data_IF_641334725508
#
_entry.id   IF_641334725508
#
_cell.length_a   1.000
_cell.length_b   1.000
_cell.length_c   1.000
_cell.angle_alpha   90.00
_cell.angle_beta   90.00
_cell.angle_gamma   90.00
#
_symmetry.space_group_name_H-M   'P 1'
#
loop_
_entity.id
_entity.type
_entity.pdbx_description
1 polymer ?
#
# COMPACT_ATOMS: atom_id res chain seq x y z
N UNK A 1 4.41 9.65 -5.30
CA UNK A 1 3.49 9.10 -4.51
C UNK A 1 3.26 7.60 -4.29
N UNK A 2 2.36 7.17 -3.69
CA UNK A 2 1.91 5.84 -2.63
C UNK A 2 0.94 5.63 -3.37
N UNK A 3 0.53 3.99 -3.12
CA UNK A 3 -0.48 3.76 -3.01
C UNK A 3 -0.83 3.12 -1.57
N UNK A 4 -2.45 3.73 -1.22
CA UNK A 4 -2.37 3.20 0.43
C UNK A 4 -3.45 2.53 0.08
N UNK A 5 -3.57 1.60 0.55
CA UNK A 5 -4.61 0.29 0.90
C UNK A 5 -5.54 0.20 2.00
N UNK A 6 -6.58 0.99 2.04
CA UNK A 6 -7.45 1.63 2.84
C UNK A 6 -7.95 0.73 3.68
N UNK A 7 -7.53 0.27 5.05
CA UNK A 7 -8.46 -1.05 5.56
C UNK A 7 -8.03 -2.64 5.61
N UNK A 8 -6.93 -2.88 4.75
CA UNK A 8 -6.04 -3.75 4.59
C UNK A 8 -5.11 -4.24 5.49
N UNK A 9 -5.00 -5.36 6.44
CA UNK A 9 -3.89 -5.72 7.48
C UNK A 9 -3.14 -6.31 6.96
N UNK A 10 -1.69 -5.31 6.65
CA UNK A 10 -0.63 -5.74 5.31
C UNK A 10 0.84 -5.19 6.38
N UNK A 11 1.77 -5.44 5.49
CA UNK A 11 2.93 -4.80 5.99
C UNK A 11 3.36 -3.55 5.63
N UNK A 12 3.71 -2.99 6.16
CA UNK A 12 4.39 -1.43 6.09
C UNK A 12 5.18 -1.10 4.91
N UNK A 13 5.98 -2.47 4.24
CA UNK A 13 6.13 -2.14 3.05
C UNK A 13 5.48 -2.15 2.02
N UNK A 14 4.09 -2.52 2.13
CA UNK A 14 2.98 -3.09 1.51
C UNK A 14 1.86 -2.04 1.39
N UNK A 15 1.97 -0.90 2.13
CA UNK A 15 0.82 -0.37 3.00
C UNK A 15 0.46 1.26 2.34
N UNK A 16 1.68 1.72 1.70
CA UNK A 16 1.61 2.70 0.79
C UNK A 16 1.26 4.06 2.06
N UNK A 17 1.61 3.66 3.40
CA UNK A 17 1.21 4.91 4.43
C UNK A 17 3.32 5.08 4.66
N UNK A 18 3.32 6.36 4.41
CA UNK A 18 4.47 7.12 4.33
C UNK A 18 5.14 6.87 5.77
N UNK A 19 4.40 7.31 6.64
CA UNK A 19 4.68 7.50 8.23
C UNK A 19 5.24 6.10 8.54
N UNK A 20 4.39 4.99 8.33
CA UNK A 20 4.65 3.31 8.71
C UNK A 20 6.00 3.57 7.99
N UNK A 21 6.81 3.58 7.25
CA UNK A 21 8.22 3.21 6.29
C UNK A 21 7.66 2.92 5.12
N UNK A 22 6.45 2.86 4.87
CA UNK A 22 6.47 2.70 2.86
C UNK A 22 7.26 3.59 2.33
N UNK A 23 8.10 2.69 1.09
CA UNK A 23 9.15 3.57 0.11
C UNK A 23 7.99 4.42 -0.85
N UNK A 24 8.44 5.46 -0.78
CA UNK A 24 7.81 6.28 -2.16
C UNK A 24 7.72 5.76 -3.46
N UNK A 25 7.27 6.04 -4.40
CA UNK A 25 7.31 5.53 -5.63
C UNK A 25 7.75 7.43 -6.62
N UNK A 26 8.96 6.94 -6.48
CA UNK A 26 9.55 7.60 -7.75
C UNK A 26 9.11 8.51 -8.82
N UNK A 27 9.14 10.16 -9.46
CA UNK A 27 8.83 9.44 -10.63
C UNK A 27 9.22 8.77 -11.74
N UNK A 28 7.93 8.29 -12.97
CA UNK A 28 8.62 7.55 -13.59
C UNK A 28 9.11 6.16 -13.22
N UNK A 29 9.23 5.89 -12.22
CA UNK A 29 9.42 4.40 -11.72
C UNK A 29 7.94 3.71 -11.13
N UNK A 30 8.40 2.76 -10.94
CA UNK A 30 7.10 1.28 -10.70
C UNK A 30 7.54 0.40 -8.97
N UNK A 31 7.06 0.24 -8.42
CA UNK A 31 6.55 -0.46 -7.53
C UNK A 31 5.60 -1.41 -7.33
N UNK A 32 6.17 -3.11 -7.07
CA UNK A 32 5.13 -3.87 -7.12
C UNK A 32 4.51 -4.11 -5.20
N UNK A 33 3.43 -3.85 -5.32
CA UNK A 33 2.93 -4.54 -4.03
C UNK A 33 2.45 -5.84 -3.76
N UNK A 34 2.58 -6.79 -3.36
CA UNK A 34 2.06 -7.82 -2.82
C UNK A 34 1.69 -8.80 -1.71
N UNK A 35 1.12 -8.96 -1.03
CA UNK A 35 0.19 -9.25 0.07
C UNK A 35 -1.00 -10.29 -0.28
N UNK A 36 -1.38 -10.79 1.11
CA UNK A 36 -2.60 -11.25 1.09
C UNK A 36 -3.59 -10.42 1.50
N UNK A 37 -4.70 -10.52 0.46
CA UNK A 37 -5.87 -9.75 0.58
C UNK A 37 -6.69 -10.26 2.00
N UNK A 38 -6.61 -9.80 3.12
CA UNK A 38 -7.05 -9.82 4.60
C UNK A 38 -7.67 -8.58 5.36
N UNK A 39 -8.83 -8.19 6.15
CA UNK A 39 -9.36 -9.61 5.84
C UNK A 39 -10.40 -9.51 4.68
N UNK A 40 -11.65 -10.24 4.85
CA UNK A 40 -12.33 -10.28 4.04
C UNK A 40 -13.63 -9.25 4.16
N UNK A 41 -13.85 -8.56 2.76
CA UNK A 41 -14.58 -7.54 3.64
C UNK A 41 -14.86 -5.84 2.18
N UNK A 42 -15.26 -4.89 2.07
CA UNK A 42 -15.04 -3.87 1.38
C UNK A 42 -14.14 -2.78 1.80
N UNK A 43 -12.88 -3.09 0.62
CA UNK A 43 -11.43 -1.80 0.82
C UNK A 43 -11.37 -1.54 -0.05
N UNK A 44 -10.74 0.09 -0.39
CA UNK A 44 -10.08 0.56 -1.41
C UNK A 44 -8.96 1.19 -1.51
N UNK A 45 -8.31 1.66 -2.56
CA UNK A 45 -6.90 2.19 -2.59
C UNK A 45 -7.40 3.63 -3.11
N UNK A 46 -5.96 4.35 -2.44
CA UNK A 46 -6.13 5.79 -2.81
C UNK A 46 -4.15 6.16 -3.00
N UNK A 47 -4.29 7.62 -3.94
CA UNK A 47 -2.65 7.96 -3.55
C UNK A 47 -2.49 8.95 -2.12
#
# INVERSE_FOLDING_TARGET
>A
TTVHWHGLAIDSLNDGAMEEGSPMIEPGKTLRYSFPPRPSGTFWYHS
#
